data_IF_798257660328
#
_entry.id   IF_798257660328
#
_cell.length_a   1.000
_cell.length_b   1.000
_cell.length_c   1.000
_cell.angle_alpha   90.00
_cell.angle_beta   90.00
_cell.angle_gamma   90.00
#
_symmetry.space_group_name_H-M   'P 1'
#
loop_
_entity.id
_entity.type
_entity.pdbx_description
1 polymer ?
#
# COMPACT_ATOMS: atom_id res chain seq x y z
N UNK A 1 0.15 -11.79 -21.56
CA UNK A 1 1.38 -11.26 -21.30
C UNK A 1 2.49 -12.46 -21.26
N UNK A 2 2.70 -13.52 -20.25
CA UNK A 2 3.42 -14.81 -19.94
C UNK A 2 3.17 -15.46 -21.09
N UNK A 3 2.48 -16.06 -21.35
CA UNK A 3 2.02 -16.83 -22.94
C UNK A 3 2.80 -16.42 -23.49
N UNK A 4 2.59 -14.90 -24.37
CA UNK A 4 3.33 -14.93 -25.24
C UNK A 4 4.34 -14.35 -25.48
N UNK A 5 5.00 -14.39 -24.33
CA UNK A 5 6.54 -14.16 -23.97
C UNK A 5 7.33 -15.34 -23.88
N UNK A 6 6.72 -16.35 -23.39
CA UNK A 6 7.14 -17.56 -23.30
C UNK A 6 7.47 -18.13 -24.66
N UNK A 7 6.56 -17.74 -25.90
CA UNK A 7 6.48 -18.17 -27.33
C UNK A 7 8.34 -17.94 -27.88
N UNK A 8 9.03 -17.05 -27.41
CA UNK A 8 10.03 -16.06 -28.02
C UNK A 8 11.36 -16.24 -26.97
N UNK A 9 11.16 -16.08 -25.50
CA UNK A 9 12.36 -16.05 -24.95
C UNK A 9 12.20 -17.11 -23.16
N UNK A 10 12.82 -17.97 -22.68
CA UNK A 10 12.67 -18.06 -21.63
C UNK A 10 12.64 -17.15 -20.31
N UNK A 11 13.28 -16.34 -20.05
CA UNK A 11 13.21 -15.36 -19.29
C UNK A 11 12.92 -13.57 -19.63
N UNK A 12 12.65 -13.06 -18.30
CA UNK A 12 12.14 -11.76 -18.75
C UNK A 12 12.64 -11.07 -17.48
N UNK A 13 13.03 -9.89 -17.53
CA UNK A 13 12.72 -8.88 -16.87
C UNK A 13 11.76 -8.16 -15.99
N UNK A 14 11.25 -7.94 -15.08
CA UNK A 14 10.03 -7.26 -14.51
C UNK A 14 10.87 -6.18 -13.61
N UNK A 15 9.58 -4.91 -13.93
CA UNK A 15 10.07 -3.60 -12.98
C UNK A 15 9.20 -3.88 -11.85
N UNK A 16 9.10 -4.87 -11.24
CA UNK A 16 8.03 -5.09 -10.08
C UNK A 16 8.91 -4.99 -8.94
N UNK A 17 8.94 -4.29 -7.88
CA UNK A 17 9.37 -3.55 -6.22
C UNK A 17 9.83 -2.26 -7.00
N UNK A 18 9.74 -2.16 -8.06
CA UNK A 18 10.39 -0.72 -7.93
C UNK A 18 9.48 0.72 -7.51
N UNK A 19 8.15 0.64 -7.22
CA UNK A 19 7.02 1.61 -6.71
C UNK A 19 7.63 1.21 -4.87
N UNK A 20 7.49 0.24 -4.58
CA UNK A 20 7.65 0.19 -3.13
C UNK A 20 8.69 0.42 -2.67
N UNK A 21 10.19 0.12 -3.62
CA UNK A 21 11.10 1.06 -2.64
C UNK A 21 11.50 2.66 -3.20
N UNK A 22 11.17 3.29 -4.41
CA UNK A 22 11.41 4.57 -4.56
C UNK A 22 10.04 5.18 -4.76
N UNK A 23 8.81 4.62 -3.65
CA UNK A 23 7.96 5.66 -3.80
C UNK A 23 6.80 5.76 -5.04
N UNK A 24 6.74 5.28 -5.92
CA UNK A 24 6.06 5.45 -6.97
C UNK A 24 4.71 5.71 -7.00
N UNK A 25 4.04 4.81 -5.81
CA UNK A 25 2.54 4.51 -5.86
C UNK A 25 2.24 6.14 -5.38
N UNK A 26 0.99 6.25 -5.91
CA UNK A 26 0.68 7.74 -4.83
C UNK A 26 0.21 7.90 -3.76
N UNK A 27 -0.46 7.24 -3.21
CA UNK A 27 -0.58 6.84 -1.94
C UNK A 27 0.52 6.96 -1.14
N UNK A 28 2.09 6.84 -1.53
CA UNK A 28 2.74 7.39 -0.52
C UNK A 28 2.94 9.05 -0.60
N UNK A 29 2.49 9.42 -1.12
CA UNK A 29 1.67 11.34 -1.03
C UNK A 29 1.13 11.81 0.00
N UNK A 30 -0.15 10.69 0.33
CA UNK A 30 -1.24 11.31 1.24
C UNK A 30 -0.38 11.34 2.85
N UNK A 31 0.38 10.93 3.22
CA UNK A 31 1.21 11.33 4.75
C UNK A 31 1.64 12.93 4.91
N UNK A 32 2.20 13.66 3.40
CA UNK A 32 2.84 14.45 3.43
C UNK A 32 1.78 15.65 2.56
N UNK A 33 0.71 15.73 2.38
CA UNK A 33 -0.42 16.04 2.37
C UNK A 33 -0.97 17.14 3.53
N UNK A 34 -0.59 18.16 3.50
CA UNK A 34 -0.80 19.45 4.72
C UNK A 34 -2.45 19.57 4.46
N UNK A 35 -3.38 19.17 4.94
CA UNK A 35 -4.80 19.87 4.79
C UNK A 35 -5.13 20.20 6.43
N UNK A 36 -6.15 21.25 5.89
CA UNK A 36 -6.55 21.90 6.77
C UNK A 36 -7.38 20.92 8.24
N UNK A 37 -7.66 20.11 7.67
CA UNK A 37 -8.33 18.71 8.28
C UNK A 37 -7.21 17.88 9.55
N UNK A 38 -5.87 18.40 9.36
CA UNK A 38 -4.63 17.33 9.90
C UNK A 38 -4.90 18.23 11.07
N UNK A 39 -5.41 19.57 11.37
CA UNK A 39 -5.81 20.51 12.14
C UNK A 39 -6.83 20.10 13.35
N UNK A 40 -7.11 19.24 12.91
CA UNK A 40 -8.46 19.17 14.04
C UNK A 40 -8.08 18.02 15.21
N UNK A 41 -8.57 18.02 16.26
CA UNK A 41 -7.67 16.98 16.89
C UNK A 41 -8.30 15.48 16.95
N UNK A 42 -7.55 14.39 17.04
CA UNK A 42 -7.84 13.09 16.89
C UNK A 42 -9.19 12.62 17.07
N UNK A 43 -9.11 12.56 18.37
CA UNK A 43 -10.97 12.67 18.97
C UNK A 43 -12.14 12.86 17.95
N UNK A 44 -11.91 14.33 17.57
CA UNK A 44 -13.21 14.81 16.95
C UNK A 44 -12.87 14.27 15.06
N UNK A 45 -12.17 14.19 15.20
CA UNK A 45 -11.36 13.19 13.56
C UNK A 45 -11.88 11.71 13.39
N UNK A 46 -11.95 11.07 14.99
CA UNK A 46 -12.53 10.21 14.92
C UNK A 46 -14.16 9.90 14.69
N UNK A 47 -14.77 10.85 15.52
CA UNK A 47 -15.89 10.74 15.61
C UNK A 47 -16.17 10.73 14.73
N UNK A 48 -16.02 11.95 13.59
CA UNK A 48 -16.41 12.55 11.81
C UNK A 48 -16.41 11.14 11.25
N UNK A 49 -15.12 10.24 11.08
CA UNK A 49 -15.21 9.46 10.32
C UNK A 49 -16.09 8.26 11.04
N UNK A 50 -16.33 7.79 12.44
CA UNK A 50 -17.32 6.79 12.20
C UNK A 50 -18.64 7.68 12.06
N UNK A 51 -18.85 8.74 12.22
CA UNK A 51 -20.02 9.44 11.58
C UNK A 51 -20.21 9.33 9.91
N UNK A 52 -19.60 9.36 9.05
CA UNK A 52 -19.40 8.88 7.84
C UNK A 52 -19.55 7.19 7.83
N UNK A 53 -19.06 7.08 8.22
CA UNK A 53 -18.89 5.37 8.10
C UNK A 53 -20.63 4.52 8.17
N UNK A 54 -21.27 4.67 9.35
CA UNK A 54 -22.58 4.81 9.79
C UNK A 54 -23.41 5.08 9.28
N UNK A 55 -23.48 6.60 8.89
CA UNK A 55 -24.95 7.91 8.39
C UNK A 55 -24.63 8.06 7.11
N UNK A 56 -23.14 8.05 6.35
CA UNK A 56 -23.67 8.28 4.62
C UNK A 56 -23.37 7.36 3.97
N UNK A 57 -24.46 7.58 3.11
CA UNK A 57 -24.29 6.31 1.89
C UNK A 57 -22.90 6.13 1.49
N UNK A 58 -22.55 4.67 0.91
CA UNK A 58 -21.87 4.77 -0.40
C UNK A 58 -21.96 5.25 -1.06
N UNK A 59 -20.59 5.68 -1.63
CA UNK A 59 -20.39 6.77 -2.79
C UNK A 59 -20.44 8.54 -2.76
N UNK A 60 -20.74 8.95 -1.66
CA UNK A 60 -21.13 9.85 -1.41
C UNK A 60 -19.82 10.80 -1.31
N UNK A 61 -19.23 12.16 -1.60
CA UNK A 61 -18.49 12.38 -1.63
C UNK A 61 -17.82 12.93 -0.48
N UNK A 62 -16.68 12.24 -0.09
CA UNK A 62 -15.94 13.09 1.12
C UNK A 62 -15.98 12.48 2.41
N UNK A 63 -17.31 11.27 1.68
CA UNK A 63 -17.53 9.75 2.82
C UNK A 63 -15.70 9.25 3.13
N UNK A 64 -15.30 8.44 1.78
CA UNK A 64 -14.04 7.86 2.07
C UNK A 64 -12.87 8.89 2.77
N UNK A 65 -12.98 9.84 2.48
CA UNK A 65 -11.77 10.76 3.07
C UNK A 65 -12.27 11.18 4.74
N UNK A 66 -13.16 11.75 5.04
CA UNK A 66 -13.17 11.42 6.74
C UNK A 66 -13.54 10.11 7.47
N UNK A 67 -13.42 8.56 6.46
CA UNK A 67 -12.99 7.51 6.81
C UNK A 67 -11.70 7.42 7.58
N UNK A 68 -11.01 7.72 6.69
CA UNK A 68 -9.88 7.37 6.23
C UNK A 68 -8.83 8.81 7.22
N UNK A 69 -9.22 9.97 7.47
CA UNK A 69 -8.77 10.94 8.41
C UNK A 69 -9.02 10.82 9.63
N UNK A 70 -10.01 10.13 9.82
CA UNK A 70 -10.26 9.50 11.38
C UNK A 70 -9.71 8.25 12.11
N UNK A 71 -8.88 7.92 10.96
CA UNK A 71 -7.97 6.88 11.56
C UNK A 71 -6.11 7.30 11.42
N UNK A 72 -5.42 6.43 12.51
CA UNK A 72 -4.04 6.82 11.99
C UNK A 72 -3.51 6.03 11.37
N UNK A 73 -2.40 6.27 10.62
CA UNK A 73 -1.86 5.63 9.21
C UNK A 73 -2.42 4.12 9.56
N UNK A 74 -1.36 3.56 10.71
CA UNK A 74 -1.55 1.87 11.23
C UNK A 74 -2.75 1.77 11.56
N UNK A 75 -3.91 2.52 12.07
CA UNK A 75 -5.09 1.67 11.84
C UNK A 75 -5.86 2.22 10.44
N UNK A 76 -5.33 2.42 9.13
CA UNK A 76 -5.83 2.64 8.14
C UNK A 76 -5.05 2.06 6.59
N UNK A 77 -3.82 2.20 6.74
CA UNK A 77 -2.86 1.37 5.89
C UNK A 77 -2.53 -0.09 6.06
N UNK A 78 -2.91 -0.94 5.50
CA UNK A 78 -2.97 -2.21 5.53
C UNK A 78 -1.76 -2.96 4.16
N UNK A 79 -1.36 -2.51 3.64
CA UNK A 79 -0.51 -2.62 2.65
C UNK A 79 -1.52 -1.90 1.47
N UNK A 80 -1.22 -1.62 -0.10
CA UNK A 80 -1.21 -1.14 -1.04
C UNK A 80 -2.84 -1.83 -1.92
N UNK A 81 -2.92 -2.64 -0.70
CA UNK A 81 -4.30 -3.58 -1.32
C UNK A 81 -5.91 -2.60 -1.13
N UNK A 82 -6.24 -3.22 -1.81
CA UNK A 82 -8.31 -2.41 -1.72
C UNK A 82 -9.11 -3.14 -0.71
N UNK A 83 -9.43 -2.32 0.20
CA UNK A 83 -10.51 -3.07 0.99
C UNK A 83 -11.93 -3.23 0.58
N UNK A 84 -12.16 -4.43 0.17
CA UNK A 84 -12.92 -5.01 -1.01
C UNK A 84 -14.39 -4.95 0.12
N UNK A 85 -14.07 -5.42 1.32
CA UNK A 85 -15.15 -5.15 2.83
C UNK A 85 -14.84 -4.11 3.99
N UNK A 86 -15.39 -3.37 4.81
CA UNK A 86 -14.98 -3.00 5.84
C UNK A 86 -14.97 -4.30 6.57
N UNK A 87 -14.53 -4.02 7.98
CA UNK A 87 -14.92 -4.79 9.20
C UNK A 87 -16.02 -4.90 9.44
N UNK A 88 -17.23 -4.27 9.24
CA UNK A 88 -18.61 -4.78 9.74
C UNK A 88 -18.91 -5.26 8.62
N UNK A 89 -18.26 -5.46 7.77
CA UNK A 89 -18.78 -6.49 6.22
C UNK A 89 -18.36 -7.82 6.13
N UNK A 90 -17.02 -7.78 6.66
CA UNK A 90 -16.58 -9.29 6.78
C UNK A 90 -16.85 -9.76 8.13
N UNK A 91 -17.18 -9.40 9.00
CA UNK A 91 -18.20 -9.57 10.51
C UNK A 91 -19.47 -10.20 10.21
N UNK A 92 -19.98 -9.84 9.34
CA UNK A 92 -21.54 -10.66 8.24
C UNK A 92 -21.11 -11.81 8.09
N UNK A 93 -20.19 -11.52 7.50
CA UNK A 93 -19.77 -13.11 6.40
C UNK A 93 -18.71 -14.35 7.01
N UNK A 94 -17.97 -14.13 8.05
CA UNK A 94 -17.13 -14.59 8.79
C UNK A 94 -17.78 -15.29 9.93
N UNK A 95 -17.85 -16.50 10.03
CA UNK A 95 -17.99 -17.64 11.50
C UNK A 95 -17.80 -16.45 12.46
N UNK A 96 -18.49 -16.90 13.73
CA UNK A 96 -18.48 -16.35 14.93
C UNK A 96 -17.59 -16.57 15.77
N UNK A 97 -15.88 -16.14 15.56
CA UNK A 97 -15.04 -16.38 16.53
C UNK A 97 -14.01 -16.38 15.50
N UNK A 98 -14.19 -16.14 14.30
CA UNK A 98 -13.35 -15.73 13.41
C UNK A 98 -13.01 -14.24 13.00
N UNK A 99 -12.32 -13.71 13.77
CA UNK A 99 -11.58 -11.79 13.81
C UNK A 99 -10.49 -12.24 13.76
N UNK A 100 -9.38 -12.46 12.73
CA UNK A 100 -7.89 -11.76 12.80
C UNK A 100 -8.48 -10.23 12.22
N UNK A 101 -8.23 -9.54 13.12
CA UNK A 101 -7.97 -8.33 12.95
C UNK A 101 -7.01 -7.67 11.86
N UNK A 102 -7.24 -7.05 11.23
CA UNK A 102 -6.10 -6.51 9.98
C UNK A 102 -4.69 -6.36 10.83
N UNK A 103 -4.88 -5.41 11.60
CA UNK A 103 -3.60 -5.35 12.81
C UNK A 103 -3.07 -6.07 13.29
N UNK A 104 -3.46 -7.09 13.56
CA UNK A 104 -2.77 -8.30 14.19
C UNK A 104 -1.82 -8.70 12.85
N UNK A 105 -1.84 -8.42 11.88
CA UNK A 105 -1.16 -9.35 10.49
C UNK A 105 -0.06 -7.27 10.76
N UNK A 106 -0.85 -6.60 10.56
CA UNK A 106 0.08 -5.28 10.65
C UNK A 106 1.06 -4.69 11.68
N UNK A 107 0.48 -4.87 12.88
CA UNK A 107 1.23 -4.28 14.24
C UNK A 107 2.63 -4.50 14.64
N UNK A 108 3.07 -5.40 14.39
CA UNK A 108 4.58 -6.78 14.27
C UNK A 108 5.33 -5.95 13.14
N UNK A 109 4.59 -5.48 12.16
CA UNK A 109 5.44 -4.71 10.90
C UNK A 109 5.99 -3.38 11.36
N UNK A 110 4.66 -2.73 11.87
CA UNK A 110 4.81 -0.97 12.13
C UNK A 110 5.68 -1.06 13.12
N UNK A 111 5.74 -1.96 14.13
CA UNK A 111 6.81 -1.58 15.67
C UNK A 111 7.86 -1.95 15.33
N UNK A 112 8.31 -2.27 14.53
CA UNK A 112 9.64 -2.75 13.48
C UNK A 112 10.50 -1.47 12.98
N UNK A 113 9.17 -0.43 12.46
CA UNK A 113 9.66 0.35 11.79
C UNK A 113 9.15 1.75 12.58
N UNK A 114 8.64 1.94 14.19
CA UNK A 114 7.77 2.99 14.85
C UNK A 114 8.50 4.29 14.77
N UNK A 115 9.75 4.97 14.99
CA UNK A 115 10.50 5.32 14.74
C UNK A 115 10.70 6.23 13.27
N UNK A 116 10.46 5.45 12.40
CA UNK A 116 10.07 6.12 10.99
C UNK A 116 9.53 7.31 10.24
N UNK A 117 9.44 7.93 9.78
CA UNK A 117 8.47 8.34 8.90
C UNK A 117 7.70 7.93 8.42
N UNK A 118 6.31 8.20 8.24
CA UNK A 118 5.00 7.51 7.67
C UNK A 118 5.29 7.11 6.33
N UNK A 119 5.86 7.64 5.60
CA UNK A 119 6.16 6.69 4.18
C UNK A 119 6.88 5.89 3.92
N UNK A 120 8.00 6.07 4.80
CA UNK A 120 8.51 4.74 5.19
C UNK A 120 7.97 3.41 5.87
N UNK A 121 7.41 3.57 6.71
CA UNK A 121 6.25 2.93 7.00
C UNK A 121 5.37 2.52 6.65
N UNK A 122 4.69 3.50 5.38
CA UNK A 122 4.44 1.99 4.52
C UNK A 122 4.80 1.49 3.36
N UNK A 123 5.66 2.21 2.71
CA UNK A 123 6.92 1.38 2.21
C UNK A 123 7.19 -0.46 3.00
N UNK A 124 7.59 -0.08 3.88
CA UNK A 124 7.75 -1.20 4.89
C UNK A 124 6.58 -2.51 5.12
N UNK A 125 5.46 -2.00 5.06
CA UNK A 125 4.28 -3.03 5.17
C UNK A 125 4.02 -3.34 3.81
N UNK A 126 4.31 -2.19 2.57
CA UNK A 126 4.13 -2.91 1.40
C UNK A 126 5.23 -4.15 0.91
N UNK A 127 6.62 -3.85 1.29
CA UNK A 127 7.73 -4.77 1.08
C UNK A 127 6.98 -5.99 2.08
N UNK A 128 6.49 -6.47 2.80
CA UNK A 128 6.29 -7.33 3.24
C UNK A 128 5.08 -7.77 3.08
N UNK A 129 4.19 -7.50 2.51
CA UNK A 129 2.64 -8.13 2.57
C UNK A 129 2.42 -7.77 0.84
N UNK A 130 2.03 -6.86 0.31
CA UNK A 130 1.80 -6.39 -1.00
C UNK A 130 2.43 -6.99 -1.77
N UNK A 131 3.84 -6.81 -1.72
CA UNK A 131 4.70 -7.02 -2.66
C UNK A 131 5.13 -8.27 -2.87
N UNK A 132 5.07 -9.12 -1.54
CA UNK A 132 5.40 -10.76 -1.55
C UNK A 132 4.16 -10.86 -1.99
N UNK A 133 3.26 -11.27 -1.28
CA UNK A 133 1.75 -12.41 -1.07
C UNK A 133 0.79 -11.91 -2.53
N UNK A 134 1.07 -10.63 -3.17
CA UNK A 134 0.19 -10.33 -4.82
C UNK A 134 1.51 -10.32 -5.77
N UNK A 135 2.23 -9.26 -5.37
CA UNK A 135 2.49 -8.93 -7.01
C UNK A 135 3.70 -10.37 -7.42
N UNK A 136 4.64 -10.49 -6.63
CA UNK A 136 5.49 -11.59 -6.96
C UNK A 136 5.34 -12.62 -6.79
N UNK A 137 3.70 -13.39 -6.18
CA UNK A 137 3.17 -14.28 -6.42
C UNK A 137 2.47 -14.65 -7.41
N UNK A 138 1.99 -13.48 -7.97
CA UNK A 138 1.08 -13.36 -9.25
C UNK A 138 1.67 -13.56 -10.51
N UNK A 139 3.02 -12.94 -10.27
CA UNK A 139 3.79 -12.89 -11.62
C UNK A 139 4.59 -14.08 -11.56
N UNK A 140 5.14 -14.83 -10.43
CA UNK A 140 6.06 -16.15 -10.33
C UNK A 140 4.65 -17.12 -11.03
N UNK A 141 3.76 -17.14 -10.09
CA UNK A 141 2.61 -18.36 -10.96
C UNK A 141 2.65 -18.39 -11.92
N UNK A 142 2.08 -16.62 -12.97
CA UNK A 142 1.68 -16.83 -14.17
C UNK A 142 3.03 -16.91 -15.50
N UNK A 143 4.12 -16.84 -14.95
CA UNK A 143 5.14 -16.97 -15.40
C UNK A 143 5.63 -18.32 -15.26
N UNK A 144 5.42 -19.45 -14.54
CA UNK A 144 5.71 -20.73 -13.95
C UNK A 144 4.94 -21.35 -14.80
N UNK A 145 3.59 -21.43 -15.22
CA UNK A 145 2.65 -21.73 -15.87
C UNK A 145 2.42 -21.79 -16.95
N UNK A 146 3.59 -21.10 -17.60
CA UNK A 146 3.82 -20.84 -19.03
C UNK A 146 5.07 -21.20 -19.60
N UNK A 147 6.07 -21.56 -18.69
CA UNK A 147 7.40 -21.80 -18.29
C UNK A 147 8.13 -21.02 -18.77
N UNK A 148 7.77 -19.68 -18.35
CA UNK A 148 8.86 -18.38 -18.64
C UNK A 148 9.33 -17.73 -16.99
N UNK A 149 10.55 -17.91 -16.56
CA UNK A 149 11.06 -16.94 -15.75
C UNK A 149 11.06 -15.91 -15.54
N UNK A 150 10.72 -15.34 -14.73
CA UNK A 150 10.46 -13.72 -14.41
C UNK A 150 11.59 -13.01 -12.97
N UNK A 151 12.36 -12.21 -13.52
CA UNK A 151 13.87 -11.96 -12.89
C UNK A 151 13.14 -10.82 -12.73
N UNK A 152 13.41 -9.69 -10.89
CA UNK A 152 13.07 -8.29 -10.52
C UNK A 152 14.19 -7.82 -10.18
N UNK A 153 14.76 -7.23 -10.54
CA UNK A 153 16.06 -6.75 -10.89
C UNK A 153 16.00 -5.48 -9.87
N UNK A 154 14.96 -5.04 -9.37
CA UNK A 154 14.77 -4.08 -8.43
C UNK A 154 15.11 -4.45 -7.46
N UNK A 155 14.91 -5.87 -7.02
CA UNK A 155 14.38 -6.55 -5.62
C UNK A 155 16.22 -7.13 -4.82
N UNK A 156 16.82 -6.59 -6.23
CA UNK A 156 18.37 -7.05 -5.58
C UNK A 156 18.64 -6.07 -4.38
N UNK A 157 19.39 -6.95 -3.76
CA UNK A 157 20.16 -6.11 -2.56
C UNK A 157 20.86 -4.75 -2.74
N UNK A 158 21.36 -4.72 -3.79
CA UNK A 158 22.40 -3.13 -3.96
C UNK A 158 21.27 -1.97 -4.13
N UNK A 159 20.42 -2.46 -4.90
CA UNK A 159 19.13 -1.45 -5.43
C UNK A 159 18.32 -1.40 -3.68
N UNK A 160 18.45 -2.45 -3.19
CA UNK A 160 17.53 -1.59 -1.82
C UNK A 160 18.58 -1.02 -0.70
N UNK A 161 19.64 -1.56 -0.51
CA UNK A 161 20.69 -0.62 0.18
C UNK A 161 20.56 1.04 -0.27
N UNK A 162 20.55 0.98 -1.53
CA UNK A 162 20.32 2.84 -2.37
C UNK A 162 19.25 3.09 -2.17
N UNK A 163 18.35 2.40 -2.28
CA UNK A 163 16.72 2.84 -2.35
C UNK A 163 16.65 3.37 -0.36
N UNK A 164 17.41 2.30 0.18
CA UNK A 164 17.02 2.88 1.52
C UNK A 164 18.17 4.15 2.05
N UNK A 165 19.09 4.13 1.47
CA UNK A 165 20.16 5.34 1.60
C UNK A 165 19.55 6.88 1.21
N UNK A 166 18.38 6.77 0.28
CA UNK A 166 18.01 8.06 -0.49
C UNK A 166 17.15 8.60 0.86
N UNK A 167 17.30 9.69 0.59
CA UNK A 167 16.36 11.17 1.54
C UNK A 167 14.61 10.85 0.74
N UNK A 168 13.96 10.58 1.77
CA UNK A 168 12.69 10.65 1.66
C UNK A 168 12.11 11.95 0.20
N UNK A 169 12.64 12.82 -0.06
CA UNK A 169 12.62 13.91 -0.84
C UNK A 169 12.60 13.97 -2.15
N UNK A 170 13.66 12.85 -2.43
CA UNK A 170 13.79 12.31 -3.52
C UNK A 170 12.99 10.99 -3.87
N UNK A 171 12.43 10.09 -3.17
CA UNK A 171 11.29 9.01 -3.44
C UNK A 171 9.70 9.68 -3.68
N UNK A 172 9.81 10.64 -3.15
CA UNK A 172 8.41 10.99 -2.82
C UNK A 172 8.35 12.81 -2.42
N UNK A 173 7.89 13.38 -3.64
CA UNK A 173 7.11 14.70 -3.22
C UNK A 173 5.68 14.91 -3.06
N UNK A 174 5.43 15.87 -2.28
CA UNK A 174 3.96 16.53 -2.19
C UNK A 174 3.45 17.17 -3.77
N UNK A 175 2.10 16.96 -3.65
CA UNK A 175 1.58 16.33 -4.77
C UNK A 175 2.14 17.13 -6.44
N UNK A 176 3.40 16.35 -6.98
CA UNK A 176 3.94 16.94 -8.43
C UNK A 176 2.63 15.93 -8.93
N UNK A 177 1.79 16.91 -9.96
CA UNK A 177 1.06 16.13 -10.97
C UNK A 177 1.90 15.18 -11.76
N UNK A 178 1.36 14.10 -12.15
CA UNK A 178 1.66 12.83 -12.84
C UNK A 178 2.24 12.98 -14.70
N UNK A 179 1.96 14.16 -14.53
CA UNK A 179 2.11 14.67 -16.23
C UNK A 179 3.78 15.38 -16.56
N UNK A 180 4.80 15.26 -15.63
CA UNK A 180 6.38 15.79 -15.54
C UNK A 180 7.00 14.70 -15.42
N UNK A 181 6.61 12.84 -15.57
CA UNK A 181 7.63 12.44 -14.98
C UNK A 181 7.65 10.95 -16.18
N UNK A 182 6.98 11.49 -17.45
CA UNK A 182 6.63 10.94 -18.80
C UNK A 182 7.19 11.41 -19.79
N UNK A 183 8.02 12.38 -19.46
CA UNK A 183 8.92 12.55 -21.01
C UNK A 183 10.42 12.04 -20.92
#
# INVERSE_FOLDING_TARGET
MSKEAAKKVKVVLSGEGSDELFGGYNIYCEPLEHTAFNKIPMPIRRFMGKFAEYCLPRGMKGRGFLMRHGKTLEERYFANATNIFTEREAAKILKKGCRPGIQDVTKPLYNRVKDKDAVTKMQYVDLHLWLVHDILMKGDKMGMANSLEVRVPFLDRNVLELAESLPLQYKVQAPVSYTHLRA
#
